data_IF_246979756721
#
_entry.id   IF_246979756721
#
_cell.length_a   1.000
_cell.length_b   1.000
_cell.length_c   1.000
_cell.angle_alpha   90.00
_cell.angle_beta   90.00
_cell.angle_gamma   90.00
#
_symmetry.space_group_name_H-M   'P 1'
#
loop_
_entity.id
_entity.type
_entity.pdbx_description
1 polymer ?
#
# COMPACT_ATOMS: atom_id res chain seq x y z
N UNK A 1 20.35 48.09 26.72
CA UNK A 1 20.27 47.35 25.84
C UNK A 1 19.80 45.65 26.44
N UNK A 2 18.56 45.36 26.36
CA UNK A 2 18.07 44.14 26.81
C UNK A 2 18.80 43.30 25.72
N UNK A 3 18.64 42.05 26.28
CA UNK A 3 19.89 41.00 25.51
C UNK A 3 18.74 40.29 25.03
N UNK A 4 18.06 40.22 24.40
CA UNK A 4 17.10 39.34 23.45
C UNK A 4 17.52 38.15 23.18
N UNK A 5 18.72 37.72 23.29
CA UNK A 5 19.38 36.23 22.41
C UNK A 5 18.39 35.42 23.24
N UNK A 6 18.39 34.76 24.58
CA UNK A 6 17.63 34.05 25.04
C UNK A 6 16.19 33.75 24.56
N UNK A 7 15.17 34.86 23.79
CA UNK A 7 14.14 35.21 23.42
C UNK A 7 14.57 34.33 22.04
N UNK A 8 15.26 34.63 21.02
CA UNK A 8 15.59 34.73 19.60
C UNK A 8 15.64 33.21 19.98
N UNK A 9 16.37 32.44 20.92
CA UNK A 9 17.17 30.86 20.78
C UNK A 9 15.55 30.46 20.67
N UNK A 10 14.67 30.79 22.02
CA UNK A 10 13.88 29.87 22.01
C UNK A 10 12.63 30.12 20.86
N UNK A 11 12.64 31.00 20.62
CA UNK A 11 11.55 31.15 19.35
C UNK A 11 12.25 30.37 18.17
N UNK A 12 13.66 30.27 18.03
CA UNK A 12 14.03 29.41 16.92
C UNK A 12 13.93 27.96 16.87
N UNK A 13 13.92 27.32 18.48
CA UNK A 13 13.55 26.00 19.25
C UNK A 13 12.24 25.59 19.07
N UNK A 14 11.45 26.18 19.48
CA UNK A 14 9.82 26.35 18.95
C UNK A 14 9.19 26.17 17.53
N UNK A 15 9.83 27.10 16.84
CA UNK A 15 10.16 27.30 15.20
C UNK A 15 10.63 25.19 14.59
N UNK A 16 11.66 25.29 15.04
CA UNK A 16 12.27 24.29 14.82
C UNK A 16 11.00 22.80 15.42
N UNK A 17 10.87 22.65 16.48
CA UNK A 17 10.11 21.88 17.13
C UNK A 17 8.82 22.05 16.22
N UNK A 18 7.90 22.92 15.57
CA UNK A 18 6.63 22.89 15.10
C UNK A 18 6.90 22.45 13.78
N UNK A 19 8.40 22.32 13.08
CA UNK A 19 8.27 22.20 11.69
C UNK A 19 8.91 20.55 11.82
N UNK A 20 9.91 19.82 12.61
CA UNK A 20 10.56 19.15 12.94
C UNK A 20 10.23 18.06 13.42
N UNK A 21 10.13 16.50 13.24
CA UNK A 21 10.46 15.32 14.31
C UNK A 21 11.09 15.36 15.04
N UNK A 22 10.93 14.87 16.31
CA UNK A 22 11.34 15.07 17.32
C UNK A 22 12.50 13.78 17.71
N UNK A 23 11.94 13.07 17.11
CA UNK A 23 13.34 11.54 16.73
C UNK A 23 13.87 11.40 16.03
N UNK A 24 13.62 11.97 14.54
CA UNK A 24 14.22 11.62 13.33
C UNK A 24 15.00 13.17 12.74
N UNK A 25 14.70 14.05 13.05
CA UNK A 25 14.74 15.50 12.79
C UNK A 25 14.67 15.94 11.39
N UNK A 26 13.71 14.93 10.81
CA UNK A 26 13.24 15.21 9.77
C UNK A 26 11.78 15.87 9.70
N UNK A 27 11.34 16.52 8.87
CA UNK A 27 9.84 17.01 8.66
C UNK A 27 9.13 16.78 9.00
N UNK A 28 7.96 17.04 9.79
CA UNK A 28 6.64 16.93 10.12
C UNK A 28 5.56 16.54 9.39
N UNK A 29 4.84 15.72 9.22
CA UNK A 29 3.72 15.51 7.89
C UNK A 29 3.34 17.38 7.86
N UNK A 30 2.32 18.03 8.55
CA UNK A 30 2.19 18.91 8.27
C UNK A 30 3.35 20.33 7.33
N UNK A 31 4.51 20.28 7.75
CA UNK A 31 5.64 20.90 7.65
C UNK A 31 5.86 20.28 5.70
N UNK A 32 6.05 19.34 5.32
CA UNK A 32 6.54 18.09 4.57
C UNK A 32 5.43 18.71 3.50
N UNK A 33 4.08 18.52 3.77
CA UNK A 33 2.79 18.92 2.94
C UNK A 33 2.59 20.62 2.18
N UNK A 34 2.93 21.30 3.60
CA UNK A 34 3.13 22.92 2.71
C UNK A 34 4.56 23.26 2.18
N UNK A 35 5.61 22.34 2.43
CA UNK A 35 6.70 22.58 1.67
C UNK A 35 6.58 22.09 0.54
N UNK A 36 6.30 21.18 0.47
CA UNK A 36 5.83 20.43 -1.44
C UNK A 36 4.37 21.07 -1.98
N UNK A 37 3.54 21.40 -1.47
CA UNK A 37 2.77 22.82 -2.26
C UNK A 37 3.35 23.87 -2.55
N UNK A 38 4.03 24.61 -2.08
CA UNK A 38 4.92 26.05 -2.28
C UNK A 38 5.89 25.60 -3.26
N UNK A 39 6.94 24.25 -3.05
CA UNK A 39 7.38 23.92 -4.46
C UNK A 39 7.11 23.64 -5.47
N UNK A 40 5.91 23.03 -5.78
CA UNK A 40 5.27 22.69 -6.99
C UNK A 40 4.86 24.12 -7.34
N UNK A 41 4.19 24.49 -6.83
CA UNK A 41 3.40 26.35 -7.54
C UNK A 41 4.60 27.37 -7.51
N UNK A 42 5.49 27.27 -7.17
CA UNK A 42 6.82 27.73 -7.58
C UNK A 42 7.34 27.41 -8.53
N UNK A 43 7.80 26.66 -8.93
CA UNK A 43 8.53 25.53 -9.78
C UNK A 43 8.00 24.34 -10.85
N UNK A 44 7.74 24.93 -11.78
CA UNK A 44 6.37 24.53 -12.32
C UNK A 44 7.25 23.85 -13.82
N UNK A 45 8.54 24.24 -13.87
CA UNK A 45 9.42 23.49 -15.10
C UNK A 45 9.88 22.10 -14.73
N UNK A 46 9.97 21.80 -13.60
CA UNK A 46 10.22 20.27 -13.01
C UNK A 46 9.47 19.14 -12.59
N UNK A 47 9.51 18.54 -13.26
CA UNK A 47 8.65 17.24 -13.04
C UNK A 47 9.21 16.48 -11.69
N UNK A 48 8.20 16.17 -10.87
CA UNK A 48 7.98 16.04 -9.33
C UNK A 48 7.62 14.49 -9.23
N UNK A 49 7.90 13.35 -8.42
CA UNK A 49 7.31 12.29 -8.13
C UNK A 49 7.44 12.37 -6.44
N UNK A 50 6.53 12.05 -6.18
CA UNK A 50 5.96 11.87 -4.40
C UNK A 50 6.62 10.45 -3.98
N UNK A 51 7.47 9.84 -3.46
CA UNK A 51 7.58 8.42 -2.90
C UNK A 51 6.49 8.66 -0.96
N UNK A 52 6.08 7.21 -1.14
CA UNK A 52 5.63 7.15 0.23
C UNK A 52 6.65 5.58 0.43
N UNK A 53 6.92 5.65 1.71
CA UNK A 53 6.97 3.58 2.35
C UNK A 53 6.87 3.99 3.76
N UNK A 54 7.09 2.46 4.20
CA UNK A 54 7.12 2.53 5.38
C UNK A 54 8.22 1.09 6.06
N UNK A 55 8.34 0.71 7.38
CA UNK A 55 9.21 -0.33 7.72
C UNK A 55 7.61 -1.61 7.61
N UNK A 56 8.21 -2.13 6.71
CA UNK A 56 7.63 -3.55 6.70
C UNK A 56 7.75 -4.44 8.18
N UNK A 57 6.51 -4.66 9.18
CA UNK A 57 6.66 -5.50 10.33
C UNK A 57 6.86 -4.74 11.15
N UNK A 58 7.33 -3.30 11.62
CA UNK A 58 7.91 -2.66 12.27
C UNK A 58 7.21 -2.67 13.38
N UNK A 59 6.08 -3.08 13.87
CA UNK A 59 5.65 -3.23 14.86
C UNK A 59 6.05 -4.19 15.73
N UNK A 60 6.45 -5.60 15.22
CA UNK A 60 7.37 -6.40 15.37
C UNK A 60 8.95 -6.68 16.12
N UNK A 61 9.05 -5.68 15.13
CA UNK A 61 10.50 -5.01 15.72
C UNK A 61 10.25 -4.55 16.86
N UNK A 62 9.48 -3.51 17.23
CA UNK A 62 9.22 -2.99 18.78
C UNK A 62 9.27 -4.07 19.39
N UNK A 63 8.28 -4.93 19.26
CA UNK A 63 7.60 -6.35 20.29
C UNK A 63 8.81 -6.99 20.66
N UNK A 64 9.61 -7.14 19.34
CA UNK A 64 10.44 -8.17 19.87
C UNK A 64 11.87 -8.02 20.46
N UNK A 65 11.92 -6.63 19.81
CA UNK A 65 13.63 -5.61 20.45
C UNK A 65 13.17 -4.51 21.31
N UNK A 66 12.33 -4.38 21.23
CA UNK A 66 12.26 -3.23 22.43
C UNK A 66 12.09 -2.17 21.95
N UNK A 67 11.44 -1.04 22.37
CA UNK A 67 11.31 0.54 21.87
C UNK A 67 12.58 1.41 21.18
N UNK A 68 13.73 1.20 22.10
CA UNK A 68 14.93 1.93 22.09
C UNK A 68 15.60 1.01 20.25
N UNK A 69 15.38 0.28 20.07
CA UNK A 69 16.25 -0.65 18.87
C UNK A 69 14.44 0.20 17.73
N UNK A 70 13.56 -0.17 18.13
CA UNK A 70 12.57 0.77 17.13
C UNK A 70 12.79 2.11 16.99
N UNK A 71 13.47 3.29 17.59
CA UNK A 71 13.70 4.16 17.37
C UNK A 71 15.44 4.81 16.61
N UNK A 72 15.90 3.70 16.82
CA UNK A 72 17.10 3.68 16.21
C UNK A 72 17.32 3.02 15.21
N UNK A 73 16.00 2.46 14.77
CA UNK A 73 15.47 2.18 13.24
C UNK A 73 15.19 2.88 12.25
N UNK A 74 14.23 4.16 13.02
CA UNK A 74 13.72 4.90 12.34
C UNK A 74 14.94 6.27 12.05
N UNK A 75 15.41 6.52 12.82
CA UNK A 75 17.12 7.57 13.10
C UNK A 75 17.34 7.37 11.68
N UNK A 76 18.10 5.52 11.54
CA UNK A 76 18.92 5.30 10.71
C UNK A 76 18.33 5.41 9.42
N UNK A 77 16.86 5.05 8.92
CA UNK A 77 15.99 5.04 8.10
C UNK A 77 16.26 6.80 7.40
N UNK A 78 16.07 7.71 8.16
CA UNK A 78 16.07 9.35 8.73
C UNK A 78 17.04 9.63 8.18
N UNK A 79 18.60 9.06 8.48
CA UNK A 79 20.20 9.65 8.04
C UNK A 79 20.16 9.07 6.77
N UNK A 80 20.03 7.70 6.29
CA UNK A 80 19.67 7.33 5.04
C UNK A 80 18.73 8.54 3.58
N UNK A 81 17.95 8.96 4.23
CA UNK A 81 17.46 9.80 3.26
C UNK A 81 18.17 10.73 2.74
N UNK A 82 18.66 11.26 4.23
CA UNK A 82 19.36 12.65 4.34
C UNK A 82 20.88 12.26 3.28
N UNK A 83 21.35 11.26 3.63
CA UNK A 83 22.86 11.13 2.60
C UNK A 83 22.60 10.87 1.49
N UNK A 84 21.16 10.21 1.15
CA UNK A 84 21.01 10.27 -0.59
C UNK A 84 20.33 11.87 -1.43
N UNK A 85 19.57 12.54 -0.17
CA UNK A 85 19.27 13.88 -0.73
C UNK A 85 19.49 14.33 -1.26
N UNK A 86 19.23 14.76 -2.59
CA UNK A 86 19.89 16.07 -3.69
C UNK A 86 18.99 17.07 -3.43
N UNK A 87 19.97 18.16 -3.93
CA UNK A 87 19.02 19.53 -4.54
C UNK A 87 17.58 19.41 -4.77
N UNK A 88 16.78 20.16 -4.05
CA UNK A 88 15.36 20.43 -4.35
C UNK A 88 14.82 19.40 -4.00
N UNK A 89 15.27 18.25 -2.95
CA UNK A 89 14.41 17.05 -2.19
C UNK A 89 13.65 17.44 -0.88
N UNK A 90 12.49 17.27 -0.55
CA UNK A 90 11.87 17.66 0.31
C UNK A 90 11.54 16.69 1.16
N UNK A 91 11.61 16.13 2.34
CA UNK A 91 11.02 15.00 3.26
C UNK A 91 11.17 15.09 3.97
N UNK A 92 10.60 13.58 5.09
CA UNK A 92 9.48 14.48 6.00
C UNK A 92 8.91 12.83 6.32
N UNK A 93 8.83 12.65 8.22
CA UNK A 93 7.89 11.59 8.48
C UNK A 93 6.84 12.08 8.99
N UNK A 94 6.18 10.90 7.96
CA UNK A 94 4.56 11.08 7.87
C UNK A 94 3.65 10.80 9.17
N UNK A 95 4.47 9.50 9.70
CA UNK A 95 4.17 9.27 10.97
C UNK A 95 4.08 7.85 11.63
N UNK A 96 4.66 7.37 12.78
CA UNK A 96 4.66 6.24 12.65
C UNK A 96 6.13 5.69 12.58
N UNK A 97 5.86 4.70 11.53
CA UNK A 97 6.94 4.25 10.35
C UNK A 97 7.21 4.82 9.47
N UNK A 98 6.16 5.33 8.88
CA UNK A 98 6.32 5.94 7.79
C UNK A 98 6.41 6.96 7.44
N UNK A 99 7.56 7.25 6.17
CA UNK A 99 8.20 8.26 5.67
C UNK A 99 7.64 8.83 4.20
N UNK A 100 7.71 9.99 3.42
CA UNK A 100 7.34 10.75 2.42
C UNK A 100 8.50 11.52 2.09
N UNK A 101 8.75 11.15 0.75
CA UNK A 101 9.63 12.46 -0.12
C UNK A 101 9.10 12.79 -1.66
N UNK A 102 9.00 14.37 -1.60
CA UNK A 102 9.50 14.76 -2.66
C UNK A 102 10.48 14.99 -3.53
N UNK A 103 10.44 14.50 -4.71
CA UNK A 103 11.78 14.58 -5.79
C UNK A 103 11.87 14.76 -7.10
N UNK A 104 13.05 15.53 -7.51
CA UNK A 104 13.00 15.32 -8.79
C UNK A 104 12.85 14.61 -9.94
N UNK A 105 11.54 13.39 -10.64
CA UNK A 105 11.45 12.58 -11.16
C UNK A 105 13.08 11.97 -12.27
N UNK A 106 13.78 13.15 -12.47
CA UNK A 106 15.11 12.66 -13.59
C UNK A 106 16.74 12.57 -12.60
N UNK A 107 15.70 13.10 -11.24
CA UNK A 107 17.58 12.80 -10.43
C UNK A 107 17.44 11.25 -9.54
N UNK A 108 16.53 10.56 -9.90
CA UNK A 108 15.87 9.56 -9.26
C UNK A 108 16.39 8.16 -10.35
N UNK A 109 16.97 7.18 -10.42
CA UNK A 109 17.29 5.73 -10.78
C UNK A 109 16.65 4.99 -10.18
N UNK A 110 15.78 4.60 -10.48
CA UNK A 110 14.49 3.46 -9.71
C UNK A 110 15.54 1.89 -9.21
N UNK A 111 16.34 1.50 -10.77
CA UNK A 111 16.90 0.00 -10.47
C UNK A 111 18.12 0.27 -9.21
N UNK A 112 18.78 1.37 -8.87
CA UNK A 112 19.48 2.19 -8.32
C UNK A 112 18.90 1.57 -6.76
N UNK A 113 17.75 2.14 -6.46
CA UNK A 113 17.02 2.56 -5.27
C UNK A 113 16.82 1.10 -4.69
N UNK A 114 15.93 0.34 -5.65
CA UNK A 114 15.38 -0.95 -5.69
C UNK A 114 16.46 -1.62 -5.06
N UNK A 115 18.16 -1.71 -5.79
CA UNK A 115 19.00 -2.47 -5.17
C UNK A 115 19.41 -2.55 -4.16
N UNK A 116 19.24 -0.91 -3.80
CA UNK A 116 19.89 -0.49 -2.08
C UNK A 116 18.51 -0.95 -0.65
N UNK A 117 17.27 -0.92 -1.73
CA UNK A 117 16.72 -1.39 -0.50
C UNK A 117 16.49 -2.62 -0.23
N UNK A 118 16.85 -3.83 -1.11
CA UNK A 118 17.03 -4.75 -1.26
C UNK A 118 18.19 -5.32 -0.17
N UNK A 119 19.13 -4.23 0.18
CA UNK A 119 20.60 -4.70 0.74
C UNK A 119 20.35 -3.75 2.01
N UNK A 120 19.26 -3.30 2.35
CA UNK A 120 19.06 -2.16 3.95
C UNK A 120 19.09 -3.57 4.83
N UNK A 121 20.59 -3.33 5.78
CA UNK A 121 20.59 -3.85 7.13
C UNK A 121 20.75 -2.88 8.50
N UNK A 122 20.63 -3.22 9.19
CA UNK A 122 20.64 -2.54 10.51
C UNK A 122 21.28 -3.75 11.32
N UNK A 123 22.87 -3.01 12.05
CA UNK A 123 23.24 -3.73 12.46
C UNK A 123 23.55 -2.56 14.15
N UNK A 124 23.59 -3.64 14.85
CA UNK A 124 23.50 -3.20 16.51
C UNK A 124 24.24 -3.67 16.95
N UNK A 125 25.70 -4.23 16.50
CA UNK A 125 26.90 -4.79 16.65
C UNK A 125 26.83 -6.29 16.98
N UNK A 126 25.57 -6.86 17.53
CA UNK A 126 25.37 -8.17 17.05
C UNK A 126 24.74 -8.75 16.87
N UNK A 127 23.50 -8.54 16.01
CA UNK A 127 22.65 -9.09 14.75
C UNK A 127 22.56 -8.17 13.71
N UNK A 128 22.84 -8.52 12.65
CA UNK A 128 22.39 -7.87 11.26
C UNK A 128 21.13 -8.24 10.97
N UNK A 129 20.27 -7.17 11.00
CA UNK A 129 19.22 -7.22 10.04
C UNK A 129 18.24 -6.71 9.45
N UNK A 130 17.79 -7.22 8.26
CA UNK A 130 17.79 -6.70 6.89
C UNK A 130 16.19 -6.54 8.06
N UNK A 131 16.19 -5.06 7.39
CA UNK A 131 14.84 -4.46 7.03
C UNK A 131 14.37 -4.03 5.67
N UNK A 132 12.97 -4.70 5.37
CA UNK A 132 12.31 -4.59 4.43
C UNK A 132 11.44 -3.58 4.18
N UNK A 133 11.78 -2.02 3.21
CA UNK A 133 10.93 -1.61 2.50
C UNK A 133 9.95 -1.06 1.46
N UNK A 134 8.79 -1.33 1.33
CA UNK A 134 8.04 -1.25 0.26
C UNK A 134 7.77 0.39 -0.24
N UNK A 135 8.47 0.89 -1.17
CA UNK A 135 8.29 2.43 -1.50
C UNK A 135 7.17 2.21 -2.67
N UNK A 136 5.93 3.06 -2.66
CA UNK A 136 4.95 3.23 -3.65
C UNK A 136 5.44 4.91 -4.16
N UNK A 137 5.19 4.55 -5.91
CA UNK A 137 5.50 6.22 -6.19
C UNK A 137 4.55 6.79 -6.83
N UNK A 138 4.31 8.20 -6.68
CA UNK A 138 3.40 8.79 -7.76
C UNK A 138 4.34 9.97 -8.19
N UNK A 139 4.08 9.85 -9.67
CA UNK A 139 4.66 10.65 -10.95
C UNK A 139 3.34 11.94 -10.85
N UNK A 140 3.82 13.07 -10.11
CA UNK A 140 3.15 14.10 -10.56
C UNK A 140 2.87 14.94 -11.97
N UNK A 141 1.61 14.21 -12.17
CA UNK A 141 1.32 14.57 -13.80
C UNK A 141 0.27 15.97 -13.69
N UNK A 142 -0.68 16.51 -12.39
CA UNK A 142 -1.01 17.34 -12.31
C UNK A 142 -0.72 18.08 -10.80
N UNK A 143 0.03 19.55 -11.11
CA UNK A 143 0.76 20.16 -10.02
C UNK A 143 -0.66 20.21 -8.76
N UNK A 144 -2.04 20.81 -9.14
CA UNK A 144 -2.71 20.74 -8.97
C UNK A 144 -3.62 20.20 -7.65
N UNK A 145 -3.56 18.97 -7.97
CA UNK A 145 -3.86 18.32 -7.04
C UNK A 145 -3.44 18.18 -5.51
N UNK A 146 -4.15 18.01 -4.66
CA UNK A 146 -3.56 18.10 -3.16
C UNK A 146 -2.79 17.39 -2.93
N UNK A 147 -1.75 17.77 -1.90
CA UNK A 147 -0.69 16.60 -1.54
C UNK A 147 -0.86 15.39 -0.81
N UNK A 148 -1.86 15.90 -0.16
CA UNK A 148 -2.44 14.62 0.38
C UNK A 148 -2.80 13.18 -0.27
N UNK A 149 -3.60 13.82 -1.58
CA UNK A 149 -4.05 12.50 -2.81
C UNK A 149 -2.91 12.28 -3.16
N UNK A 150 -1.65 12.72 -3.34
CA UNK A 150 -0.40 12.48 -3.99
C UNK A 150 0.21 11.65 -3.15
N UNK A 151 0.22 11.70 -2.00
CA UNK A 151 0.53 10.47 -0.76
C UNK A 151 -0.34 9.13 -0.74
N UNK A 152 -1.81 9.63 -1.00
CA UNK A 152 -2.55 8.15 -0.84
C UNK A 152 -2.69 7.62 -1.87
N UNK A 153 -2.14 7.93 -3.30
CA UNK A 153 -1.87 7.21 -4.56
C UNK A 153 -0.20 6.68 -4.39
N UNK A 154 0.61 7.05 -3.77
CA UNK A 154 2.05 6.55 -3.84
C UNK A 154 1.61 5.84 -2.73
N UNK A 155 1.29 5.71 -1.79
CA UNK A 155 0.48 4.59 -0.25
C UNK A 155 0.12 3.78 -1.38
N UNK A 156 -1.11 3.70 -1.64
CA UNK A 156 -1.66 2.79 -2.59
C UNK A 156 -0.85 1.95 -3.84
N UNK A 157 0.32 2.23 -4.63
CA UNK A 157 1.26 1.37 -5.15
C UNK A 157 2.53 0.63 -4.35
N UNK A 158 2.38 1.15 -2.85
CA UNK A 158 3.14 0.51 -1.96
C UNK A 158 2.69 -0.59 -1.48
N UNK A 159 0.94 -0.42 -1.17
CA UNK A 159 0.29 -1.44 -0.97
C UNK A 159 0.14 -2.84 -1.93
N UNK A 160 0.16 -2.28 -2.81
CA UNK A 160 0.02 -3.24 -3.78
C UNK A 160 1.41 -4.18 -3.71
N UNK A 161 2.41 -4.02 -3.30
CA UNK A 161 3.26 -5.00 -3.41
C UNK A 161 3.55 -5.40 -1.61
N UNK A 162 3.15 -5.03 -1.17
CA UNK A 162 3.02 -4.87 0.67
C UNK A 162 3.49 -6.75 0.86
N UNK A 163 3.45 -7.03 0.02
CA UNK A 163 3.12 -8.98 0.20
C UNK A 163 4.25 -10.08 -0.66
N UNK A 164 5.10 -8.82 -1.39
CA UNK A 164 5.70 -9.70 -2.39
C UNK A 164 7.21 -9.08 -1.88
N UNK A 165 8.06 -9.75 -1.74
CA UNK A 165 10.01 -10.04 -1.16
C UNK A 165 11.05 -9.41 -1.84
N UNK A 166 10.61 -9.89 -3.70
CA UNK A 166 11.39 -9.49 -4.50
C UNK A 166 11.17 -8.01 -5.67
N UNK A 167 9.86 -6.85 -4.76
CA UNK A 167 9.36 -6.19 -5.40
C UNK A 167 9.75 -5.29 -4.35
N UNK A 168 10.64 -4.12 -4.64
CA UNK A 168 10.75 -3.14 -3.06
C UNK A 168 9.85 -2.21 -3.82
N UNK A 169 9.58 -1.36 -4.97
CA UNK A 169 9.15 -0.19 -5.38
C UNK A 169 7.81 -0.58 -6.69
N UNK A 170 6.56 0.14 -6.28
CA UNK A 170 5.77 0.31 -7.36
C UNK A 170 5.56 1.83 -7.90
N UNK A 171 5.10 1.95 -8.99
CA UNK A 171 4.46 3.31 -9.63
C UNK A 171 2.74 3.39 -9.34
N UNK A 172 2.70 4.08 -8.89
CA UNK A 172 1.22 4.34 -8.63
C UNK A 172 0.65 4.16 -10.23
N UNK A 173 -0.19 3.48 -10.83
CA UNK A 173 -1.56 3.25 -12.13
C UNK A 173 -3.02 3.70 -11.76
N UNK A 174 -3.12 4.46 -12.13
CA UNK A 174 -4.73 4.55 -11.94
C UNK A 174 -5.53 3.55 -11.73
N UNK A 175 -5.39 2.37 -12.44
CA UNK A 175 -5.59 1.54 -12.62
C UNK A 175 -5.65 0.23 -11.37
N UNK A 176 -4.93 0.89 -10.35
CA UNK A 176 -5.12 0.34 -9.20
C UNK A 176 -5.96 0.93 -8.00
N UNK A 177 -6.19 2.31 -8.43
CA UNK A 177 -7.46 2.50 -7.61
C UNK A 177 -8.52 1.95 -8.13
N UNK A 178 -8.93 1.71 -9.68
CA UNK A 178 -10.05 1.26 -10.26
C UNK A 178 -10.34 -0.57 -9.62
N UNK A 179 -9.08 -0.84 -9.49
CA UNK A 179 -8.90 -2.25 -8.37
C UNK A 179 -9.20 -2.40 -7.01
N UNK A 180 -9.23 -1.32 -6.29
CA UNK A 180 -9.51 -1.20 -5.08
C UNK A 180 -11.17 -0.75 -5.02
N UNK A 181 -11.80 0.42 -6.07
CA UNK A 181 -12.88 0.45 -5.65
C UNK A 181 -14.11 -0.77 -6.52
N UNK A 182 -13.26 -1.35 -7.25
CA UNK A 182 -13.73 -2.82 -7.82
C UNK A 182 -13.71 -3.82 -6.59
N UNK A 183 -12.97 -4.04 -5.68
CA UNK A 183 -13.22 -4.77 -4.80
C UNK A 183 -13.70 -4.19 -3.82
N UNK A 184 -14.05 -3.19 -3.28
CA UNK A 184 -15.32 -2.43 -2.18
C UNK A 184 -16.45 -2.75 -2.57
N UNK A 185 -16.61 -2.45 -3.94
CA UNK A 185 -17.82 -2.68 -4.66
C UNK A 185 -18.67 -4.14 -4.49
N UNK A 186 -17.46 -5.03 -4.97
CA UNK A 186 -17.43 -6.43 -5.17
C UNK A 186 -18.18 -6.93 -3.42
N UNK A 187 -17.14 -6.25 -2.92
CA UNK A 187 -17.23 -7.09 -1.23
C UNK A 187 -18.61 -6.71 -1.00
N UNK A 188 -19.33 -5.18 -1.08
CA UNK A 188 -20.35 -4.92 -0.25
C UNK A 188 -21.42 -5.22 -1.08
N UNK A 189 -21.30 -5.82 -2.63
CA UNK A 189 -22.74 -6.33 -2.95
C UNK A 189 -23.00 -7.95 -2.65
N UNK A 190 -21.49 -9.00 -2.37
CA UNK A 190 -21.88 -9.95 -2.08
C UNK A 190 -23.20 -10.95 -1.32
N UNK A 191 -23.49 -9.78 -0.29
CA UNK A 191 -24.84 -10.49 0.78
C UNK A 191 -25.91 -10.64 -0.15
N UNK A 192 -26.24 -9.08 -1.02
CA UNK A 192 -27.43 -9.20 -1.63
C UNK A 192 -27.30 -10.19 -3.01
N UNK A 193 -26.21 -10.03 -3.14
CA UNK A 193 -25.62 -11.47 -4.94
C UNK A 193 -26.71 -12.52 -4.25
N UNK A 194 -25.42 -13.02 -3.27
CA UNK A 194 -26.35 -14.57 -2.89
C UNK A 194 -27.91 -14.37 -2.49
N UNK A 195 -28.75 -13.73 -1.78
CA UNK A 195 -30.03 -13.57 -1.61
C UNK A 195 -30.55 -13.89 -2.68
N UNK A 196 -30.26 -12.82 -3.69
CA UNK A 196 -30.74 -12.66 -5.00
C UNK A 196 -30.29 -13.83 -6.02
N UNK A 197 -29.92 -14.61 -5.66
CA UNK A 197 -29.23 -15.86 -6.41
C UNK A 197 -28.61 -15.55 -7.43
N UNK A 198 -27.46 -14.66 -7.97
CA UNK A 198 -27.15 -14.21 -8.78
C UNK A 198 -25.78 -15.05 -8.78
N UNK A 199 -25.08 -15.58 -7.51
CA UNK A 199 -24.21 -16.11 -7.68
C UNK A 199 -24.36 -17.96 -8.14
N UNK A 200 -24.06 -18.50 -8.91
CA UNK A 200 -24.62 -20.02 -9.05
C UNK A 200 -23.99 -20.73 -9.04
N UNK A 201 -23.75 -22.05 -9.36
CA UNK A 201 -23.03 -22.92 -9.95
C UNK A 201 -23.15 -23.72 -11.34
N UNK A 202 -21.87 -23.53 -12.16
CA UNK A 202 -21.75 -23.96 -13.19
C UNK A 202 -21.33 -25.65 -13.01
N UNK A 203 -22.11 -26.66 -13.25
CA UNK A 203 -21.80 -28.05 -13.28
C UNK A 203 -20.65 -28.62 -14.66
N UNK A 204 -19.27 -28.64 -14.61
CA UNK A 204 -18.25 -28.86 -15.43
C UNK A 204 -18.68 -30.36 -14.99
N UNK A 205 -19.19 -31.61 -16.26
CA UNK A 205 -19.09 -32.97 -15.87
C UNK A 205 -17.93 -33.81 -15.72
N UNK A 206 -17.61 -34.36 -14.95
CA UNK A 206 -16.46 -35.26 -14.87
C UNK A 206 -16.71 -37.03 -15.64
N UNK A 207 -15.95 -36.82 -16.58
CA UNK A 207 -16.02 -38.67 -16.96
C UNK A 207 -15.12 -39.34 -17.28
N UNK A 208 -15.46 -40.92 -17.05
CA UNK A 208 -14.80 -42.03 -17.02
C UNK A 208 -13.72 -42.13 -18.58
N UNK A 209 -13.15 -43.47 -18.26
CA UNK A 209 -12.39 -43.41 -19.63
C UNK A 209 -13.38 -44.46 -20.59
N UNK A 210 -14.32 -44.17 -19.99
CA UNK A 210 -15.17 -44.78 -21.14
C UNK A 210 -16.30 -43.60 -21.57
N UNK A 211 -15.91 -41.97 -21.40
CA UNK A 211 -16.50 -40.99 -21.55
C UNK A 211 -18.28 -41.63 -20.82
N UNK A 212 -18.40 -41.99 -19.70
CA UNK A 212 -19.44 -42.13 -19.03
C UNK A 212 -19.58 -40.87 -17.79
N UNK A 213 -20.44 -40.00 -17.84
CA UNK A 213 -20.66 -39.10 -16.62
C UNK A 213 -20.75 -39.67 -15.26
N UNK A 214 -19.50 -39.75 -14.47
CA UNK A 214 -19.46 -40.41 -13.07
C UNK A 214 -19.55 -38.92 -12.42
N UNK A 215 -19.82 -37.49 -12.36
CA UNK A 215 -19.80 -36.61 -11.75
C UNK A 215 -19.83 -35.27 -12.30
N UNK A 216 -19.49 -34.45 -11.55
CA UNK A 216 -19.44 -33.02 -12.08
C UNK A 216 -18.85 -32.43 -11.07
N UNK A 217 -18.09 -31.01 -11.54
CA UNK A 217 -17.50 -29.69 -10.39
C UNK A 217 -18.04 -29.20 -10.49
N UNK A 218 -18.74 -27.85 -9.22
CA UNK A 218 -19.40 -26.96 -9.06
C UNK A 218 -18.52 -25.92 -9.10
N UNK A 219 -18.50 -25.48 -10.09
CA UNK A 219 -17.40 -23.88 -10.36
C UNK A 219 -18.59 -22.58 -10.36
N UNK A 220 -18.25 -21.93 -9.48
CA UNK A 220 -19.20 -20.84 -8.98
C UNK A 220 -18.85 -19.51 -10.19
N UNK A 221 -20.18 -19.17 -10.34
CA UNK A 221 -20.34 -18.08 -11.47
C UNK A 221 -21.07 -16.88 -10.60
N UNK A 222 -20.96 -15.73 -11.26
CA UNK A 222 -21.83 -14.75 -10.60
C UNK A 222 -22.27 -14.18 -11.91
N UNK A 223 -23.44 -14.13 -11.94
CA UNK A 223 -24.28 -12.98 -12.66
C UNK A 223 -24.95 -11.94 -12.56
N UNK A 224 -23.89 -10.93 -12.48
CA UNK A 224 -24.30 -9.49 -11.75
C UNK A 224 -25.35 -8.64 -12.39
N UNK A 225 -25.83 -7.82 -12.18
CA UNK A 225 -27.22 -7.17 -12.92
C UNK A 225 -26.88 -6.06 -13.93
N UNK A 226 -25.70 -5.69 -13.26
CA UNK A 226 -25.07 -3.96 -14.24
C UNK A 226 -23.73 -4.86 -14.69
N UNK A 227 -23.02 -5.45 -14.41
CA UNK A 227 -21.87 -6.38 -14.92
C UNK A 227 -21.90 -7.55 -15.58
N UNK A 228 -23.03 -7.77 -15.75
CA UNK A 228 -23.03 -9.04 -16.26
C UNK A 228 -22.54 -10.34 -16.13
N UNK A 229 -22.33 -11.46 -17.32
CA UNK A 229 -20.68 -12.59 -16.58
C UNK A 229 -19.60 -12.15 -15.95
N UNK A 230 -19.52 -12.43 -14.53
CA UNK A 230 -18.36 -12.34 -13.98
C UNK A 230 -17.70 -13.59 -13.49
N UNK A 231 -16.55 -13.79 -14.11
CA UNK A 231 -15.57 -14.90 -14.51
C UNK A 231 -14.90 -15.09 -12.67
N UNK A 232 -14.62 -16.20 -11.93
CA UNK A 232 -14.18 -16.25 -11.09
C UNK A 232 -12.66 -15.80 -10.69
N UNK A 233 -12.17 -15.63 -11.48
CA UNK A 233 -10.70 -14.98 -11.50
C UNK A 233 -11.05 -13.11 -11.11
N UNK A 234 -11.96 -13.02 -10.91
CA UNK A 234 -12.56 -10.93 -11.18
C UNK A 234 -12.69 -10.91 -9.71
N UNK A 235 -13.11 -11.84 -9.40
CA UNK A 235 -13.81 -11.57 -7.44
C UNK A 235 -13.55 -12.92 -6.45
N UNK A 236 -12.90 -14.10 -6.79
CA UNK A 236 -12.41 -14.77 -5.93
C UNK A 236 -11.45 -14.22 -5.38
N UNK A 237 -10.28 -13.93 -5.51
CA UNK A 237 -9.01 -13.73 -5.27
C UNK A 237 -9.32 -11.83 -3.56
N UNK A 238 -10.29 -11.54 -4.71
CA UNK A 238 -10.79 -10.60 -3.25
C UNK A 238 -11.61 -10.92 -2.36
N UNK A 239 -12.64 -11.95 -2.40
CA UNK A 239 -13.27 -12.41 -1.26
C UNK A 239 -11.96 -13.88 -0.35
N UNK A 240 -10.99 -14.20 -0.75
CA UNK A 240 -10.00 -14.90 -0.35
C UNK A 240 -9.51 -13.97 0.37
N UNK A 241 -8.77 -12.47 0.36
CA UNK A 241 -7.95 -11.31 1.01
C UNK A 241 -8.98 -10.90 1.80
N UNK A 242 -10.14 -11.21 1.90
CA UNK A 242 -11.31 -10.13 2.87
C UNK A 242 -11.82 -11.19 4.18
N UNK A 243 -11.27 -12.59 3.87
CA UNK A 243 -12.24 -13.88 4.45
C UNK A 243 -13.47 -13.95 4.02
N UNK A 244 -14.51 -13.58 2.89
CA UNK A 244 -15.57 -13.60 2.04
C UNK A 244 -15.54 -14.83 1.61
N UNK A 245 -14.76 -15.63 1.21
CA UNK A 245 -14.64 -16.45 0.26
C UNK A 245 -15.61 -17.76 1.07
N UNK A 246 -15.46 -18.02 2.28
CA UNK A 246 -16.00 -18.86 3.31
C UNK A 246 -17.87 -19.15 3.01
N UNK A 247 -17.96 -17.22 3.01
CA UNK A 247 -19.44 -17.37 2.24
C UNK A 247 -20.11 -17.97 1.32
N UNK A 248 -18.75 -17.57 0.10
CA UNK A 248 -19.44 -18.24 -1.30
C UNK A 248 -19.18 -19.82 -1.44
N UNK A 249 -18.23 -20.46 -0.37
CA UNK A 249 -18.58 -21.68 -0.23
C UNK A 249 -19.29 -22.52 -0.08
N UNK A 250 -19.81 -21.80 1.50
CA UNK A 250 -21.01 -22.57 2.25
C UNK A 250 -22.30 -22.23 1.33
N UNK A 251 -22.56 -21.29 0.51
CA UNK A 251 -23.88 -21.34 -0.56
C UNK A 251 -23.53 -22.00 -1.42
N UNK A 252 -22.30 -21.58 -1.92
CA UNK A 252 -22.27 -22.78 -3.69
C UNK A 252 -22.66 -24.62 -3.01
N UNK A 253 -21.77 -24.74 -1.65
CA UNK A 253 -22.31 -26.17 -1.34
C UNK A 253 -24.02 -26.16 -1.02
N UNK A 254 -24.29 -25.55 -0.78
CA UNK A 254 -25.96 -25.54 -0.56
C UNK A 254 -26.73 -25.80 -2.36
N UNK A 255 -26.29 -24.95 -2.90
CA UNK A 255 -26.82 -25.01 -4.08
C UNK A 255 -26.41 -26.45 -5.05
N UNK A 256 -25.22 -26.96 -4.93
CA UNK A 256 -25.07 -28.24 -5.54
C UNK A 256 -25.58 -29.40 -5.08
N UNK A 257 -26.03 -29.07 -3.44
CA UNK A 257 -26.57 -30.04 -2.81
C UNK A 257 -28.52 -30.06 -3.17
N UNK A 258 -28.90 -28.98 -3.14
CA UNK A 258 -30.30 -29.10 -3.71
C UNK A 258 -30.26 -29.22 -5.43
N UNK A 259 -29.52 -29.54 -6.11
CA UNK A 259 -29.16 -29.76 -7.55
C UNK A 259 -29.25 -31.02 -7.59
N UNK A 260 -28.32 -31.60 -6.94
CA UNK A 260 -28.24 -32.89 -6.40
C UNK A 260 -29.52 -33.72 -5.96
N UNK A 261 -29.87 -33.30 -4.75
CA UNK A 261 -31.13 -33.75 -4.36
C UNK A 261 -32.26 -34.01 -5.77
N UNK A 262 -32.45 -32.98 -7.01
CA UNK A 262 -33.46 -33.23 -7.61
C UNK A 262 -32.95 -33.89 -8.73
N UNK A 263 -32.03 -34.19 -8.71
CA UNK A 263 -31.36 -35.92 -9.67
C UNK A 263 -31.68 -37.17 -9.09
N UNK A 264 -32.17 -37.26 -8.03
CA UNK A 264 -32.44 -38.65 -7.04
C UNK A 264 -33.93 -39.05 -7.77
N UNK A 265 -35.08 -38.06 -7.73
CA UNK A 265 -36.08 -37.95 -7.83
C UNK A 265 -36.70 -38.68 -9.24
#
# INVERSE_FOLDING_TARGET
IQDNTADILRQQKEMYEATHDKLTGLFTKEHLFNAIRSNLDNKKDIDYSIAYFDIKDFKMVNDIFGKDVGDNVLVRVANWIREDARDNWIYGRIGGDAFGICFPTNQVRLPLIENKLAKFVISNGTIDQHILMHVGIFRVNDPSIDVSIMFDRAHLAQTSIKNEYNTHIAIYDDKMRDQVLWGQKISTELSDAIKQRQIVPYLQPIVDNEGVIIGAEALVRWIHPKEGFLPPFTFIPIFEKNGMIADVDKYIWRCACEILSSWTD
#
